data_IF_752896395833
#
_entry.id   IF_752896395833
#
_cell.length_a   1.000
_cell.length_b   1.000
_cell.length_c   1.000
_cell.angle_alpha   90.00
_cell.angle_beta   90.00
_cell.angle_gamma   90.00
#
_symmetry.space_group_name_H-M   'P 1'
#
loop_
_entity.id
_entity.type
_entity.pdbx_description
1 polymer ?
#
# COMPACT_ATOMS: atom_id res chain seq x y z
N UNK A 1 62.68 -3.69 34.32
CA UNK A 1 61.13 -4.54 34.12
C UNK A 1 60.38 -4.91 32.84
N UNK A 2 60.60 -5.72 32.27
CA UNK A 2 59.84 -5.79 31.03
C UNK A 2 58.65 -5.81 30.86
N UNK A 3 58.08 -5.40 29.65
CA UNK A 3 56.80 -6.23 28.98
C UNK A 3 56.92 -5.29 27.58
N UNK A 4 56.26 -5.60 26.22
CA UNK A 4 56.18 -6.92 25.53
C UNK A 4 56.46 -6.76 24.02
N UNK A 5 57.14 -8.15 23.45
CA UNK A 5 57.09 -8.18 22.15
C UNK A 5 55.52 -8.13 21.35
N UNK A 6 55.30 -7.86 19.94
CA UNK A 6 55.01 -8.66 19.23
C UNK A 6 55.37 -8.07 17.40
N UNK A 7 56.32 -8.91 16.96
CA UNK A 7 55.91 -8.84 14.81
C UNK A 7 55.17 -9.92 15.09
N UNK A 8 53.82 -9.92 13.77
CA UNK A 8 53.42 -10.86 12.89
C UNK A 8 53.35 -10.59 11.70
N UNK A 9 54.20 -10.58 10.47
CA UNK A 9 53.96 -11.94 9.78
C UNK A 9 52.96 -11.25 8.61
N UNK A 10 53.13 -10.95 7.19
CA UNK A 10 51.71 -10.78 6.62
C UNK A 10 51.43 -12.09 5.86
N UNK A 11 50.17 -12.83 5.73
CA UNK A 11 50.10 -13.61 4.33
C UNK A 11 48.36 -13.30 3.90
N UNK A 12 48.70 -13.97 3.01
CA UNK A 12 47.36 -14.30 1.69
C UNK A 12 46.07 -13.42 2.07
N UNK A 13 45.74 -12.42 0.96
CA UNK A 13 44.19 -11.41 0.57
C UNK A 13 43.90 -13.08 -0.55
N UNK A 14 42.37 -13.45 0.20
CA UNK A 14 41.54 -14.13 -0.63
C UNK A 14 41.16 -13.29 -2.18
N UNK A 15 41.44 -13.97 -3.30
CA UNK A 15 41.31 -13.74 -4.55
C UNK A 15 39.63 -13.54 -4.91
N UNK A 16 39.39 -12.44 -5.31
CA UNK A 16 37.77 -12.57 -6.02
C UNK A 16 37.38 -13.64 -6.75
N UNK A 17 36.89 -14.19 -5.85
CA UNK A 17 36.02 -15.62 -6.87
C UNK A 17 34.96 -15.40 -8.31
N UNK A 18 36.31 -15.55 -9.61
CA UNK A 18 35.17 -15.12 -10.81
C UNK A 18 33.48 -15.79 -10.94
N UNK A 19 32.57 -14.96 -10.95
CA UNK A 19 31.28 -15.26 -11.13
C UNK A 19 31.17 -16.63 -12.40
N UNK A 20 30.94 -17.52 -12.01
CA UNK A 20 30.73 -18.56 -13.33
C UNK A 20 29.40 -18.50 -13.84
N UNK A 21 29.82 -18.65 -15.52
CA UNK A 21 28.85 -18.43 -16.17
C UNK A 21 27.29 -19.25 -16.49
N UNK A 22 27.42 -20.27 -15.57
CA UNK A 22 26.22 -21.06 -15.63
C UNK A 22 25.08 -20.28 -14.93
N UNK A 23 25.04 -19.34 -14.28
CA UNK A 23 24.15 -18.87 -13.37
C UNK A 23 23.29 -17.94 -14.25
N UNK A 24 23.61 -17.27 -15.09
CA UNK A 24 23.42 -15.98 -15.83
C UNK A 24 21.79 -16.62 -16.92
N UNK A 25 21.46 -17.67 -16.86
CA UNK A 25 20.21 -17.98 -18.04
C UNK A 25 18.90 -17.98 -16.73
N UNK A 26 19.07 -18.21 -15.94
CA UNK A 26 17.53 -18.67 -14.92
C UNK A 26 17.50 -17.43 -14.36
N UNK A 27 18.09 -16.05 -14.26
CA UNK A 27 17.94 -14.76 -13.50
C UNK A 27 17.36 -14.40 -14.52
N UNK A 28 17.66 -14.06 -15.89
CA UNK A 28 17.07 -13.42 -16.69
C UNK A 28 15.88 -13.29 -16.83
N UNK A 29 15.45 -14.86 -17.08
CA UNK A 29 14.10 -15.55 -17.28
C UNK A 29 12.97 -15.02 -16.11
N UNK A 30 13.94 -15.22 -15.13
CA UNK A 30 13.12 -14.76 -13.64
C UNK A 30 12.86 -13.08 -13.83
N UNK A 31 13.60 -12.26 -14.61
CA UNK A 31 13.48 -10.82 -14.01
C UNK A 31 12.38 -10.55 -15.23
N UNK A 32 12.88 -11.38 -16.48
CA UNK A 32 11.25 -11.26 -17.56
C UNK A 32 10.35 -11.15 -17.39
N UNK A 33 9.87 -12.36 -16.42
CA UNK A 33 8.93 -12.62 -15.85
C UNK A 33 7.93 -11.94 -14.59
N UNK A 34 8.87 -11.36 -13.52
CA UNK A 34 8.72 -10.43 -12.48
C UNK A 34 8.23 -8.96 -13.17
N UNK A 35 9.02 -8.54 -14.31
CA UNK A 35 8.99 -7.04 -15.05
C UNK A 35 7.48 -7.22 -16.15
N UNK A 36 6.96 -8.59 -16.77
CA UNK A 36 5.98 -9.25 -17.06
C UNK A 36 4.66 -9.04 -16.17
N UNK A 37 4.91 -9.11 -15.31
CA UNK A 37 3.87 -9.24 -14.37
C UNK A 37 3.68 -8.00 -13.75
N UNK A 38 4.70 -7.02 -13.48
CA UNK A 38 3.94 -6.16 -12.65
C UNK A 38 3.87 -5.21 -13.99
N UNK A 39 3.92 -4.95 -15.09
CA UNK A 39 3.46 -4.73 -16.20
C UNK A 39 1.88 -4.36 -16.27
N UNK A 40 1.46 -5.79 -16.08
CA UNK A 40 0.08 -5.99 -16.15
C UNK A 40 -0.63 -5.69 -14.74
N UNK A 41 -0.17 -5.72 -13.88
CA UNK A 41 -0.76 -5.43 -12.33
C UNK A 41 -1.07 -4.08 -12.08
N UNK A 42 0.59 -2.96 -13.44
CA UNK A 42 0.03 -1.73 -13.66
C UNK A 42 -1.19 -1.37 -14.78
N UNK A 43 -1.21 -1.72 -15.42
CA UNK A 43 -2.75 -1.59 -16.30
C UNK A 43 -3.65 -2.30 -15.77
N UNK A 44 -3.58 -3.52 -14.70
CA UNK A 44 -5.05 -3.27 -13.85
C UNK A 44 -5.08 -2.36 -12.83
N UNK A 45 -4.13 -2.06 -12.61
CA UNK A 45 -4.63 -0.87 -11.37
C UNK A 45 -4.56 0.68 -12.21
N UNK A 46 -4.06 0.77 -13.67
CA UNK A 46 -5.03 1.89 -14.34
C UNK A 46 -6.23 2.00 -14.81
N UNK A 47 -6.82 0.87 -15.00
CA UNK A 47 -8.11 0.26 -15.39
C UNK A 47 -8.89 0.26 -14.11
N UNK A 48 -8.51 -0.35 -13.58
CA UNK A 48 -9.37 -0.09 -11.90
C UNK A 48 -9.61 1.36 -11.35
N UNK A 49 -8.70 2.08 -11.51
CA UNK A 49 -8.33 3.48 -11.27
C UNK A 49 -9.53 4.61 -11.93
N UNK A 50 -9.22 3.84 -13.20
CA UNK A 50 -10.15 4.80 -14.29
C UNK A 50 -11.37 4.61 -14.10
N UNK A 51 -11.95 3.55 -14.13
CA UNK A 51 -13.24 3.18 -13.63
C UNK A 51 -13.96 3.88 -12.30
N UNK A 52 -13.01 3.47 -10.95
CA UNK A 52 -13.40 4.10 -9.80
C UNK A 52 -14.02 5.41 -10.13
N UNK A 53 -12.69 6.15 -10.72
CA UNK A 53 -12.61 7.76 -10.01
C UNK A 53 -13.61 8.32 -11.21
N UNK A 54 -14.11 7.46 -12.70
CA UNK A 54 -15.19 7.64 -13.27
C UNK A 54 -16.17 7.78 -12.53
N UNK A 55 -16.74 6.40 -12.07
CA UNK A 55 -18.14 6.63 -11.42
C UNK A 55 -18.09 7.69 -10.07
N UNK A 56 -17.13 7.35 -9.46
CA UNK A 56 -16.98 8.67 -8.15
C UNK A 56 -17.27 9.96 -8.60
N UNK A 57 -16.93 10.62 -9.70
CA UNK A 57 -17.31 11.92 -10.57
C UNK A 57 -18.71 11.25 -11.35
N UNK A 58 -19.43 10.72 -11.38
CA UNK A 58 -20.38 11.18 -11.97
C UNK A 58 -21.41 10.77 -11.45
N UNK A 59 -20.98 10.58 -9.58
CA UNK A 59 -22.04 10.76 -8.28
C UNK A 59 -21.82 12.16 -7.32
N UNK A 60 -20.79 12.39 -7.74
CA UNK A 60 -20.47 13.53 -6.74
C UNK A 60 -19.98 15.23 -7.61
N UNK A 61 -20.76 16.09 -7.17
CA UNK A 61 -19.74 17.47 -7.39
C UNK A 61 -18.84 17.49 -7.65
N UNK A 62 -18.23 18.73 -8.85
CA UNK A 62 -16.64 18.83 -8.82
C UNK A 62 -16.02 19.32 -7.97
N UNK A 63 -16.92 19.72 -6.83
CA UNK A 63 -16.12 20.55 -5.48
C UNK A 63 -15.92 19.71 -4.43
N UNK A 64 -16.70 18.24 -4.68
CA UNK A 64 -16.34 17.47 -3.06
C UNK A 64 -15.60 15.97 -4.28
N UNK A 65 -14.59 16.24 -5.14
CA UNK A 65 -13.77 15.46 -5.75
C UNK A 65 -12.33 16.01 -5.25
N UNK A 66 -12.54 16.21 -3.98
CA UNK A 66 -10.93 16.38 -3.01
C UNK A 66 -10.99 15.13 -2.05
N UNK A 67 -9.24 14.91 -2.19
CA UNK A 67 -9.13 14.20 -1.46
C UNK A 67 -8.48 14.77 -0.08
N UNK A 68 -8.71 14.10 1.38
CA UNK A 68 -7.73 14.61 2.43
C UNK A 68 -6.36 15.46 2.63
N UNK A 69 -6.63 16.74 2.70
CA UNK A 69 -5.06 17.45 3.16
C UNK A 69 -3.79 16.40 3.52
N UNK A 70 -4.16 15.41 4.47
CA UNK A 70 -3.28 14.77 4.97
C UNK A 70 -3.83 13.02 5.28
N UNK A 71 -3.09 12.11 4.63
CA UNK A 71 -3.15 10.60 4.93
C UNK A 71 -2.54 9.81 5.35
N UNK A 72 -3.05 9.07 6.24
CA UNK A 72 -2.23 8.13 7.00
C UNK A 72 -2.51 6.98 7.16
N UNK A 73 -2.09 6.21 5.94
CA UNK A 73 -1.75 4.63 6.00
C UNK A 73 -1.59 3.16 6.72
N UNK A 74 -2.52 2.81 7.44
CA UNK A 74 -2.14 2.15 8.73
C UNK A 74 -2.23 0.58 8.57
N UNK A 75 -1.21 -0.06 7.96
CA UNK A 75 -1.14 -1.20 8.25
C UNK A 75 -0.22 -2.12 8.77
N UNK A 76 -1.15 -3.43 9.33
CA UNK A 76 -0.27 -4.35 10.33
C UNK A 76 -1.11 -5.77 10.67
N UNK A 77 -0.64 -6.36 10.84
CA UNK A 77 -1.28 -7.32 12.13
C UNK A 77 -2.19 -6.83 12.91
N UNK A 78 -3.23 -8.17 12.73
CA UNK A 78 -4.19 -7.75 14.54
C UNK A 78 -3.58 -7.88 15.56
N UNK A 79 -3.58 -7.58 16.74
CA UNK A 79 -3.17 -7.02 17.66
C UNK A 79 -1.66 -6.30 17.53
N UNK A 80 -1.31 -6.01 16.35
CA UNK A 80 0.33 -5.30 16.30
C UNK A 80 0.21 -3.85 16.98
N UNK A 81 -0.98 -3.10 17.86
CA UNK A 81 -1.30 -2.26 18.73
C UNK A 81 -1.73 -0.85 17.35
N UNK A 82 -2.37 -1.08 16.27
CA UNK A 82 -2.65 -0.12 15.30
C UNK A 82 -3.73 0.28 15.99
N UNK A 83 -4.97 0.10 16.97
CA UNK A 83 -5.68 1.05 17.52
C UNK A 83 -4.80 2.20 18.42
N UNK A 84 -3.91 1.94 19.51
CA UNK A 84 -2.93 2.58 19.92
C UNK A 84 -2.45 3.80 18.70
N UNK A 85 -1.76 3.36 18.13
CA UNK A 85 -1.30 4.30 17.30
C UNK A 85 -2.18 5.24 16.31
N UNK A 86 -3.53 4.91 16.21
CA UNK A 86 -4.51 5.04 15.99
C UNK A 86 -5.09 6.73 16.72
N UNK A 87 -5.16 6.26 17.93
CA UNK A 87 -5.73 7.04 19.04
C UNK A 87 -4.42 8.43 19.23
N UNK A 88 -3.56 7.85 19.31
CA UNK A 88 -1.83 8.56 18.92
C UNK A 88 -2.36 10.17 17.57
N UNK A 89 -2.21 9.29 17.07
CA UNK A 89 -2.43 9.92 15.63
C UNK A 89 -3.15 10.70 15.19
N UNK A 90 -4.17 10.81 15.94
CA UNK A 90 -5.84 11.16 15.84
C UNK A 90 -5.45 12.45 16.97
N UNK A 91 -5.08 12.56 18.31
CA UNK A 91 -4.84 13.42 18.81
C UNK A 91 -3.19 14.18 18.49
N UNK A 92 -2.57 14.06 18.15
CA UNK A 92 -1.11 14.35 17.86
C UNK A 92 -1.57 15.33 16.63
N UNK A 93 -2.75 14.85 15.28
CA UNK A 93 -3.07 16.13 14.48
C UNK A 93 -4.29 16.45 14.42
N UNK A 94 -4.87 16.78 15.84
CA UNK A 94 -6.23 17.46 15.93
C UNK A 94 -7.18 16.81 14.64
N UNK A 95 -7.30 15.43 14.47
CA UNK A 95 -8.03 14.54 13.84
C UNK A 95 -9.75 14.67 14.38
N UNK A 96 -10.52 14.93 14.51
CA UNK A 96 -12.14 14.66 14.74
C UNK A 96 -12.45 13.48 14.75
N UNK A 97 -12.15 12.81 13.12
CA UNK A 97 -12.88 12.17 12.55
C UNK A 97 -12.57 10.95 12.81
N UNK A 98 -13.26 9.97 12.28
CA UNK A 98 -13.33 8.50 13.14
C UNK A 98 -12.58 7.89 12.06
N UNK A 99 -11.14 6.91 12.47
CA UNK A 99 -10.43 6.02 11.19
C UNK A 99 -11.49 5.26 10.21
N UNK A 100 -11.01 5.72 8.89
CA UNK A 100 -11.55 4.73 7.90
C UNK A 100 -11.08 3.29 8.20
N UNK A 101 -11.36 2.25 8.58
CA UNK A 101 -11.41 1.35 8.75
C UNK A 101 -11.98 -0.18 7.76
N UNK A 102 -11.18 -0.71 6.63
CA UNK A 102 -11.65 -1.23 5.16
C UNK A 102 -12.61 -2.30 5.81
N UNK A 103 -12.57 -2.72 6.71
CA UNK A 103 -13.62 -4.07 7.19
C UNK A 103 -14.97 -3.80 7.83
N UNK A 104 -14.90 -2.49 8.21
CA UNK A 104 -16.43 -1.98 8.56
C UNK A 104 -16.86 -1.27 7.62
N UNK A 105 -16.21 -1.04 6.00
CA UNK A 105 -16.65 -0.44 5.07
C UNK A 105 -17.33 -1.81 4.25
N UNK A 106 -16.53 -2.88 4.67
CA UNK A 106 -17.14 -3.68 3.78
C UNK A 106 -18.34 -4.04 4.57
N UNK A 107 -18.83 -4.16 5.66
CA UNK A 107 -19.57 -4.56 6.67
C UNK A 107 -20.89 -3.64 6.13
N UNK A 108 -20.50 -2.58 5.65
CA UNK A 108 -22.12 -1.34 5.58
C UNK A 108 -23.16 -1.91 4.26
N UNK A 109 -24.02 -1.30 4.43
CA UNK A 109 -25.05 -1.43 3.64
C UNK A 109 -24.39 -1.37 1.87
N UNK A 110 -23.55 -0.15 1.49
CA UNK A 110 -23.20 0.40 0.61
C UNK A 110 -22.19 -1.22 -0.05
N UNK A 111 -21.24 -1.55 0.70
CA UNK A 111 -20.62 -2.80 0.52
C UNK A 111 -21.80 -3.98 -0.18
N UNK A 112 -22.52 -3.83 0.83
CA UNK A 112 -23.80 -5.18 1.10
C UNK A 112 -24.29 -5.28 -0.43
N UNK A 113 -24.71 -4.16 -0.82
CA UNK A 113 -25.30 -4.11 -2.25
C UNK A 113 -24.58 -4.52 -3.49
N UNK A 114 -23.40 -3.67 -3.14
CA UNK A 114 -22.08 -3.92 -4.50
C UNK A 114 -22.32 -5.61 -4.37
N UNK A 115 -21.66 -6.39 -3.30
CA UNK A 115 -21.77 -7.95 -3.24
C UNK A 115 -22.96 -8.85 -3.42
N UNK A 116 -24.23 -8.22 -3.20
CA UNK A 116 -25.47 -9.13 -3.69
C UNK A 116 -25.76 -8.70 -4.89
N UNK A 117 -25.68 -7.79 -6.16
CA UNK A 117 -24.97 -7.78 -7.37
C UNK A 117 -24.09 -8.61 -7.66
N UNK A 118 -24.02 -9.55 -7.02
CA UNK A 118 -22.72 -10.24 -7.46
C UNK A 118 -21.06 -10.05 -7.76
N UNK A 119 -20.78 -9.12 -7.18
CA UNK A 119 -19.41 -8.33 -6.76
C UNK A 119 -18.67 -9.06 -6.03
N UNK A 120 -17.89 -9.84 -6.31
CA UNK A 120 -16.99 -9.97 -5.20
C UNK A 120 -16.17 -9.15 -4.58
N UNK A 121 -15.39 -8.83 -3.78
CA UNK A 121 -14.82 -7.37 -3.07
C UNK A 121 -13.36 -7.69 -3.24
N UNK A 122 -13.57 -7.39 -4.47
CA UNK A 122 -11.85 -7.61 -5.52
C UNK A 122 -11.52 -6.35 -5.07
N UNK A 123 -10.03 -5.72 -5.43
CA UNK A 123 -9.40 -4.60 -5.46
C UNK A 123 -10.12 -3.37 -6.38
N UNK A 124 -11.30 -3.48 -6.89
CA UNK A 124 -12.01 -2.32 -7.28
C UNK A 124 -12.67 -2.16 -6.31
N UNK A 125 -13.97 -2.86 -5.79
CA UNK A 125 -14.83 -2.99 -4.75
C UNK A 125 -14.36 -1.74 -4.21
N UNK A 126 -12.92 -2.92 -3.15
CA UNK A 126 -11.95 -1.80 -1.96
C UNK A 126 -11.78 -0.33 -2.65
N UNK A 127 -11.64 -0.47 -3.35
CA UNK A 127 -10.57 1.11 -3.69
C UNK A 127 -11.67 1.63 -3.56
N UNK A 128 -13.34 1.72 -4.83
CA UNK A 128 -14.11 2.14 -4.77
C UNK A 128 -14.53 3.18 -3.51
N UNK A 129 -14.99 1.93 -2.25
CA UNK A 129 -15.77 2.36 -1.08
C UNK A 129 -14.20 3.02 0.07
N UNK A 130 -13.39 3.07 -0.33
CA UNK A 130 -12.14 3.44 0.29
C UNK A 130 -12.49 5.26 -0.11
N UNK A 131 -12.29 5.00 -1.33
CA UNK A 131 -11.77 6.50 -2.02
C UNK A 131 -13.29 7.21 -2.03
N UNK A 132 -14.16 6.92 -1.92
CA UNK A 132 -15.62 7.32 -1.81
C UNK A 132 -15.74 7.89 -0.45
N UNK A 133 -14.87 7.23 0.27
CA UNK A 133 -15.28 7.48 1.98
C UNK A 133 -14.25 8.84 2.25
N UNK A 134 -12.94 8.27 1.41
CA UNK A 134 -11.94 9.56 1.83
C UNK A 134 -12.94 11.03 1.34
N UNK A 135 -13.38 11.03 -0.26
CA UNK A 135 -14.08 12.13 -0.75
C UNK A 135 -15.25 13.01 0.40
N UNK A 136 -15.68 12.21 1.22
CA UNK A 136 -16.18 12.97 2.11
C UNK A 136 -15.79 14.10 2.81
N UNK A 137 -16.89 15.25 2.66
CA UNK A 137 -15.95 16.55 3.61
C UNK A 137 -15.49 16.75 4.46
N UNK A 138 -16.19 15.54 5.43
CA UNK A 138 -15.68 16.07 7.13
C UNK A 138 -13.69 15.55 7.50
N UNK A 139 -13.43 14.74 6.06
CA UNK A 139 -12.36 14.35 5.95
C UNK A 139 -10.92 15.60 5.09
N UNK A 140 -11.62 16.49 4.86
CA UNK A 140 -10.64 17.60 4.13
C UNK A 140 -9.31 18.10 4.70
N UNK A 141 -9.80 18.03 6.44
CA UNK A 141 -8.04 17.76 6.98
C UNK A 141 -7.27 16.82 7.46
N UNK A 142 -7.89 15.99 6.89
CA UNK A 142 -7.04 14.83 7.33
C UNK A 142 -7.79 13.07 7.17
N UNK A 143 -7.57 11.88 7.33
CA UNK A 143 -7.64 10.60 7.26
C UNK A 143 -7.02 9.66 8.09
N UNK A 144 -7.48 8.69 8.32
CA UNK A 144 -6.33 7.75 8.57
C UNK A 144 -7.07 6.43 7.73
N UNK A 145 -6.93 5.44 7.07
CA UNK A 145 -7.39 4.61 6.64
C UNK A 145 -6.34 3.04 7.25
N UNK A 146 -6.88 1.84 7.97
CA UNK A 146 -6.61 1.12 8.50
C UNK A 146 -7.23 0.15 7.44
N UNK A 147 -5.83 -0.43 7.16
CA UNK A 147 -6.13 -1.86 6.26
C UNK A 147 -6.35 -2.03 5.03
N UNK A 148 -5.93 -0.46 4.54
CA UNK A 148 -5.67 -0.34 2.99
C UNK A 148 -3.71 0.36 2.53
N UNK A 149 -3.19 -0.01 1.56
CA UNK A 149 -4.04 -0.94 0.52
C UNK A 149 -2.74 -2.39 0.78
N UNK A 150 -3.70 -3.54 0.71
CA UNK A 150 -2.70 -4.56 1.12
C UNK A 150 -2.53 -5.42 -0.43
N UNK A 151 -2.70 -5.00 -1.85
CA UNK A 151 -2.40 -5.79 -2.75
C UNK A 151 -1.41 -4.88 -3.48
N UNK A 152 -1.06 -5.25 -4.55
CA UNK A 152 -0.12 -4.14 -5.12
C UNK A 152 -0.84 -3.41 -5.99
N UNK A 153 -1.81 -4.14 -5.96
CA UNK A 153 -2.95 -2.81 -7.53
C UNK A 153 -3.66 -2.30 -6.35
N UNK A 154 -3.48 -2.08 -5.45
CA UNK A 154 -4.27 -1.43 -4.78
C UNK A 154 -2.82 -0.16 -4.59
N UNK A 155 -1.91 -0.69 -4.29
CA UNK A 155 -0.69 0.30 -4.26
C UNK A 155 -0.22 1.12 -5.26
N UNK A 156 -0.48 1.07 -6.14
CA UNK A 156 -0.51 1.37 -7.41
C UNK A 156 -1.48 2.08 -7.93
N UNK A 157 -3.03 1.83 -7.88
CA UNK A 157 -3.89 2.71 -7.76
C UNK A 157 -3.74 4.33 -7.04
N UNK A 158 -2.98 4.05 -5.94
CA UNK A 158 -3.15 5.08 -4.95
C UNK A 158 -1.96 6.37 -5.42
N UNK A 159 -0.86 5.37 -6.94
CA UNK A 159 0.22 6.21 -7.35
C UNK A 159 -0.37 6.84 -8.72
N UNK A 160 -1.41 7.08 -9.41
CA UNK A 160 -2.11 7.54 -9.95
C UNK A 160 -2.71 8.95 -9.60
#
# INVERSE_FOLDING_TARGET
MPTRKTSEEGQAKPNPESPDPANKSSDVSKANKEEAVMDLEVKDAQLIFQSVWQNLESELDGDNMRFPAETFWLNGAPGAGKGTQTAFIMEFRDFTEKPIVVSDLLKSPEARKMMDAGMLAGDREVTELVFRRLLDPIYDTGAIVDGFPRTKTQVECLKL
#
